data_IF_718832519408
#
_entry.id   IF_718832519408
#
_cell.length_a   1.000
_cell.length_b   1.000
_cell.length_c   1.000
_cell.angle_alpha   90.00
_cell.angle_beta   90.00
_cell.angle_gamma   90.00
#
_symmetry.space_group_name_H-M   'P 1'
#
loop_
_entity.id
_entity.type
_entity.pdbx_description
1 polymer ?
#
# COMPACT_ATOMS: atom_id res chain seq x y z
N UNK A 1 20.76 -55.88 -39.06
CA UNK A 1 21.26 -54.76 -38.09
C UNK A 1 20.12 -53.76 -37.18
N UNK A 2 19.37 -54.08 -38.53
CA UNK A 2 18.06 -52.54 -37.90
C UNK A 2 17.23 -52.86 -36.82
N UNK A 3 16.60 -54.23 -36.22
CA UNK A 3 15.99 -54.47 -35.37
C UNK A 3 16.45 -54.09 -33.85
N UNK A 4 17.75 -54.03 -33.63
CA UNK A 4 18.58 -53.79 -32.27
C UNK A 4 18.30 -52.21 -32.15
N UNK A 5 18.23 -51.32 -33.08
CA UNK A 5 17.72 -49.83 -32.59
C UNK A 5 16.69 -49.36 -32.55
N UNK A 6 15.79 -50.00 -32.93
CA UNK A 6 14.35 -49.83 -32.51
C UNK A 6 13.85 -49.77 -31.35
N UNK A 7 14.21 -50.80 -31.24
CA UNK A 7 13.83 -51.39 -29.27
C UNK A 7 14.81 -50.43 -28.34
N UNK A 8 15.96 -49.80 -28.26
CA UNK A 8 16.50 -48.83 -27.65
C UNK A 8 15.31 -47.58 -27.22
N UNK A 9 15.02 -47.43 -28.91
CA UNK A 9 14.00 -45.92 -28.91
C UNK A 9 12.69 -45.76 -28.26
N UNK A 10 12.05 -47.49 -28.01
CA UNK A 10 10.88 -47.58 -27.25
C UNK A 10 11.47 -47.58 -26.07
N UNK A 11 12.66 -48.41 -25.47
CA UNK A 11 12.93 -48.28 -24.23
C UNK A 11 13.00 -47.03 -23.22
N UNK A 12 13.75 -45.93 -24.18
CA UNK A 12 13.80 -44.84 -23.93
C UNK A 12 12.84 -44.06 -23.71
N UNK A 13 11.91 -44.16 -24.47
CA UNK A 13 10.11 -43.39 -24.41
C UNK A 13 9.62 -43.56 -23.59
N UNK A 14 9.46 -44.42 -22.91
CA UNK A 14 8.97 -45.12 -21.63
C UNK A 14 9.71 -44.83 -20.52
N UNK A 15 11.31 -44.61 -20.70
CA UNK A 15 11.66 -44.31 -19.65
C UNK A 15 11.44 -42.97 -19.12
N UNK A 16 11.11 -41.70 -20.36
CA UNK A 16 10.73 -40.42 -20.43
C UNK A 16 9.56 -40.04 -19.67
N UNK A 17 8.84 -41.00 -20.35
CA UNK A 17 7.66 -40.92 -19.75
C UNK A 17 6.78 -41.44 -18.31
N UNK A 18 7.50 -42.37 -17.69
CA UNK A 18 8.03 -42.29 -16.22
C UNK A 18 8.42 -41.79 -15.80
N UNK A 19 8.93 -40.89 -15.96
CA UNK A 19 9.95 -39.46 -15.16
C UNK A 19 8.96 -38.93 -15.32
N UNK A 20 8.00 -38.53 -16.18
CA UNK A 20 7.28 -37.29 -16.66
C UNK A 20 6.36 -37.52 -15.81
N UNK A 21 5.62 -38.93 -15.67
CA UNK A 21 4.17 -39.13 -14.61
C UNK A 21 4.98 -38.89 -13.05
N UNK A 22 5.98 -38.95 -12.62
CA UNK A 22 6.63 -39.30 -11.93
C UNK A 22 6.82 -37.64 -10.74
N UNK A 23 6.82 -37.12 -11.84
CA UNK A 23 7.22 -34.99 -11.77
C UNK A 23 5.70 -34.44 -11.57
N UNK A 24 4.94 -35.05 -12.29
CA UNK A 24 3.34 -34.58 -12.15
C UNK A 24 2.55 -34.81 -10.54
N UNK A 25 3.46 -36.37 -10.43
CA UNK A 25 3.02 -36.53 -9.31
C UNK A 25 3.41 -36.19 -8.12
N UNK A 26 4.66 -35.91 -8.44
CA UNK A 26 5.50 -35.04 -7.03
C UNK A 26 4.91 -33.31 -6.93
N UNK A 27 4.24 -32.96 -7.93
CA UNK A 27 3.77 -31.35 -8.05
C UNK A 27 2.52 -31.18 -7.79
N UNK A 28 2.19 -32.66 -7.53
CA UNK A 28 0.07 -32.57 -7.51
C UNK A 28 0.43 -33.06 -5.79
N UNK A 29 1.31 -33.95 -5.16
CA UNK A 29 1.61 -33.71 -3.49
C UNK A 29 2.25 -32.54 -3.19
N UNK A 30 2.99 -31.79 -3.90
CA UNK A 30 3.24 -30.46 -3.56
C UNK A 30 2.43 -29.27 -3.34
N UNK A 31 1.39 -29.58 -4.31
CA UNK A 31 0.47 -28.31 -4.28
C UNK A 31 -0.85 -28.55 -3.13
N UNK A 32 -0.74 -30.44 -2.87
CA UNK A 32 -2.10 -30.32 -1.72
C UNK A 32 -1.21 -30.09 -0.26
N UNK A 33 0.20 -30.31 0.00
CA UNK A 33 0.57 -30.00 1.21
C UNK A 33 0.84 -28.34 1.10
N UNK A 34 0.87 -27.72 0.41
CA UNK A 34 1.24 -26.85 0.53
C UNK A 34 -0.36 -25.61 0.59
N UNK A 35 -1.26 -26.44 0.30
CA UNK A 35 -2.82 -25.61 0.50
C UNK A 35 -3.28 -26.02 1.56
N UNK A 36 -2.43 -27.43 2.51
CA UNK A 36 -3.17 -27.07 3.66
C UNK A 36 -2.92 -26.62 4.80
N UNK A 37 -1.22 -26.42 4.84
CA UNK A 37 -1.00 -25.53 5.73
C UNK A 37 -1.07 -23.76 5.69
N UNK A 38 -1.39 -23.47 4.18
CA UNK A 38 -2.45 -22.14 4.49
C UNK A 38 -3.78 -22.64 5.45
N UNK A 39 -4.22 -22.99 5.50
CA UNK A 39 -5.87 -23.15 6.01
C UNK A 39 -5.43 -23.75 7.78
N UNK A 40 -4.66 -23.47 8.50
CA UNK A 40 -4.35 -24.77 9.80
C UNK A 40 -3.46 -23.36 10.23
N UNK A 41 -3.08 -22.23 9.67
CA UNK A 41 -2.94 -20.72 10.27
C UNK A 41 -3.51 -19.90 11.07
N UNK A 42 -4.80 -20.44 10.71
CA UNK A 42 -6.36 -19.64 11.89
C UNK A 42 -5.77 -20.12 12.92
N UNK A 43 -4.86 -19.12 13.86
CA UNK A 43 -4.80 -19.00 14.89
C UNK A 43 -5.99 -18.46 15.69
N UNK A 44 -6.76 -18.74 16.83
CA UNK A 44 -7.56 -18.52 17.76
C UNK A 44 -6.79 -17.21 18.47
N UNK A 45 -7.39 -16.14 18.18
CA UNK A 45 -7.10 -15.03 19.06
C UNK A 45 -7.81 -15.25 20.50
N UNK A 46 -7.39 -15.67 21.20
CA UNK A 46 -7.14 -15.54 22.92
C UNK A 46 -7.02 -13.97 23.42
N UNK A 47 -8.66 -13.10 23.28
CA UNK A 47 -8.98 -12.23 23.87
C UNK A 47 -8.48 -11.90 25.53
N UNK A 48 -7.22 -11.94 25.97
CA UNK A 48 -7.00 -11.76 26.96
C UNK A 48 -7.64 -10.21 27.68
N UNK A 49 -8.31 -9.94 28.71
CA UNK A 49 -8.99 -8.96 29.34
C UNK A 49 -7.53 -7.99 29.73
N UNK A 50 -7.92 -6.78 29.06
CA UNK A 50 -6.80 -6.04 29.21
C UNK A 50 -7.66 -4.53 29.87
N UNK A 51 -7.31 -4.99 31.49
CA UNK A 51 -7.03 -4.21 32.66
C UNK A 51 -7.16 -2.67 31.79
N UNK A 52 -7.89 -1.88 32.17
CA UNK A 52 -7.44 -0.26 31.69
C UNK A 52 -6.62 0.36 32.53
N UNK A 53 -5.60 0.00 32.33
CA UNK A 53 -4.60 1.31 32.64
C UNK A 53 -4.79 2.58 32.74
N UNK A 54 -5.90 2.85 33.35
CA UNK A 54 -5.51 4.62 34.25
C UNK A 54 -5.55 6.03 33.28
N UNK A 55 -6.25 6.25 32.59
CA UNK A 55 -6.38 7.90 31.87
C UNK A 55 -5.36 8.73 32.44
N UNK A 56 -4.65 9.32 32.44
CA UNK A 56 -3.95 10.57 32.94
C UNK A 56 -4.83 11.78 32.84
N UNK A 57 -5.46 12.42 34.03
CA UNK A 57 -6.00 13.34 33.80
C UNK A 57 -5.69 14.69 33.79
N UNK A 58 -5.46 14.97 32.82
CA UNK A 58 -4.90 16.30 32.54
C UNK A 58 -6.47 17.38 33.30
N UNK A 59 -6.20 17.85 34.48
CA UNK A 59 -7.34 18.85 34.37
C UNK A 59 -7.16 20.47 33.50
N UNK A 60 -8.55 20.68 32.86
CA UNK A 60 -8.68 21.75 32.32
C UNK A 60 -8.33 23.20 33.37
N UNK A 61 -7.63 23.95 33.31
CA UNK A 61 -7.42 25.69 33.83
C UNK A 61 -9.05 26.39 32.93
N UNK A 62 -9.74 26.50 34.18
CA UNK A 62 -11.03 27.92 33.97
C UNK A 62 -10.87 29.09 33.78
N UNK A 63 -10.90 30.22 33.08
CA UNK A 63 -11.02 31.30 32.83
C UNK A 63 -10.76 31.68 31.64
N UNK A 64 -11.85 32.33 30.81
CA UNK A 64 -12.87 33.31 30.63
C UNK A 64 -13.83 33.21 29.74
N UNK A 65 -15.11 33.28 30.42
CA UNK A 65 -16.71 33.12 29.64
C UNK A 65 -16.43 34.29 28.64
N UNK A 66 -17.51 34.20 27.26
CA UNK A 66 -18.26 35.17 26.73
C UNK A 66 -18.65 34.84 25.48
N UNK A 67 -20.22 34.18 25.38
CA UNK A 67 -20.95 34.84 24.68
C UNK A 67 -20.67 34.36 23.55
N UNK A 68 -21.58 33.26 23.27
CA UNK A 68 -22.44 32.52 21.93
C UNK A 68 -23.27 31.16 22.21
N UNK A 69 -24.33 31.35 22.56
CA UNK A 69 -25.05 29.76 22.80
C UNK A 69 -24.47 29.02 21.50
N UNK A 70 -24.08 28.19 21.70
CA UNK A 70 -24.60 26.83 20.61
C UNK A 70 -24.44 25.65 21.62
N UNK A 71 -25.20 24.80 22.41
CA UNK A 71 -25.71 24.32 23.49
C UNK A 71 -25.97 23.16 22.64
N UNK A 72 -24.45 22.20 22.41
CA UNK A 72 -24.82 20.39 21.95
C UNK A 72 -24.99 20.12 22.86
N UNK A 73 -26.75 19.97 23.34
CA UNK A 73 -27.16 18.69 24.05
C UNK A 73 -26.19 17.28 23.48
N UNK A 74 -25.86 16.44 24.70
CA UNK A 74 -25.21 15.24 24.34
C UNK A 74 -26.33 14.09 23.97
N UNK A 75 -26.57 14.06 22.61
CA UNK A 75 -27.47 13.31 21.95
C UNK A 75 -26.87 12.04 21.84
N UNK A 76 -26.89 10.94 22.21
CA UNK A 76 -26.43 10.08 21.87
C UNK A 76 -25.41 9.09 20.65
N UNK A 77 -24.11 9.75 20.55
CA UNK A 77 -23.20 9.68 19.95
C UNK A 77 -23.23 7.74 19.11
N UNK A 78 -23.80 7.16 20.15
CA UNK A 78 -24.17 5.85 19.55
C UNK A 78 -24.98 5.68 18.43
N UNK A 79 -26.19 6.19 18.12
CA UNK A 79 -27.10 6.29 16.55
C UNK A 79 -26.75 6.87 16.06
N UNK A 80 -25.72 7.77 15.62
CA UNK A 80 -24.90 8.32 14.54
C UNK A 80 -24.07 8.13 13.58
N UNK A 81 -23.94 6.74 14.11
CA UNK A 81 -22.33 6.32 13.57
C UNK A 81 -22.85 5.59 12.16
N UNK A 82 -23.95 5.47 11.91
CA UNK A 82 -24.53 4.73 10.76
C UNK A 82 -25.43 5.25 9.59
N UNK A 83 -25.16 6.74 10.19
CA UNK A 83 -25.64 8.00 8.72
C UNK A 83 -24.44 8.23 8.02
N UNK A 84 -23.40 8.48 8.09
CA UNK A 84 -22.42 8.34 6.93
C UNK A 84 -21.29 7.13 6.46
N UNK A 85 -21.60 6.01 7.22
CA UNK A 85 -21.39 4.88 6.62
C UNK A 85 -21.65 4.33 5.82
N UNK A 86 -22.04 5.17 4.62
CA UNK A 86 -22.63 4.30 3.20
C UNK A 86 -21.70 4.02 2.29
N UNK A 87 -20.42 4.61 2.50
CA UNK A 87 -19.50 4.06 1.34
C UNK A 87 -18.48 3.69 1.56
N UNK A 88 -17.55 3.97 3.65
CA UNK A 88 -16.20 3.84 3.82
C UNK A 88 -16.60 3.24 4.95
N UNK A 89 -15.63 2.63 5.34
CA UNK A 89 -15.39 1.79 6.37
C UNK A 89 -14.87 2.85 7.67
N UNK A 90 -15.32 2.93 8.89
CA UNK A 90 -14.47 4.05 10.04
C UNK A 90 -13.51 4.28 9.96
N UNK A 91 -12.54 3.07 9.65
CA UNK A 91 -11.06 3.44 9.30
C UNK A 91 -10.65 4.07 8.21
N UNK A 92 -11.29 4.10 6.78
CA UNK A 92 -11.40 4.39 5.73
C UNK A 92 -11.44 6.58 5.96
N UNK A 93 -13.05 6.27 6.71
CA UNK A 93 -13.44 7.79 6.80
C UNK A 93 -12.31 8.56 7.57
N UNK A 94 -11.11 7.58 8.74
CA UNK A 94 -10.75 8.79 9.44
C UNK A 94 -9.05 8.84 8.79
N UNK A 95 -8.89 7.74 8.10
CA UNK A 95 -7.69 8.10 6.99
C UNK A 95 -8.15 8.94 6.03
N UNK A 96 -9.19 8.96 5.69
CA UNK A 96 -9.53 10.21 4.26
C UNK A 96 -9.67 11.29 5.16
N UNK A 97 -9.64 11.47 6.56
CA UNK A 97 -9.56 12.96 7.59
C UNK A 97 -8.41 13.28 7.67
N UNK A 98 -6.99 12.33 7.87
CA UNK A 98 -5.95 12.65 7.72
C UNK A 98 -5.24 13.19 6.22
N UNK A 99 -5.56 12.22 5.94
CA UNK A 99 -5.02 12.53 4.30
C UNK A 99 -5.54 13.98 4.43
N UNK A 100 -6.58 14.44 4.29
CA UNK A 100 -7.62 15.65 3.99
C UNK A 100 -6.88 16.87 4.38
N UNK A 101 -6.40 16.53 5.80
CA UNK A 101 -5.65 17.82 6.70
C UNK A 101 -4.33 17.81 6.18
N UNK A 102 -3.91 16.59 6.04
CA UNK A 102 -1.97 16.73 5.42
C UNK A 102 -2.00 17.42 4.03
N UNK A 103 -3.40 16.73 3.13
CA UNK A 103 -3.00 17.86 1.79
C UNK A 103 -3.44 18.68 1.67
N UNK A 104 -4.41 19.50 2.37
CA UNK A 104 -5.03 20.67 2.38
C UNK A 104 -5.17 21.12 0.41
N UNK A 105 -4.84 22.39 0.39
CA UNK A 105 -5.12 22.66 -1.33
C UNK A 105 -4.20 22.49 -1.93
N UNK A 106 -3.67 21.09 -1.92
CA UNK A 106 -2.39 20.62 -2.76
C UNK A 106 -2.86 20.18 -4.16
N UNK A 107 -2.04 19.57 -5.25
CA UNK A 107 -2.93 19.01 -6.42
C UNK A 107 -3.57 17.16 -6.15
N UNK A 108 -2.73 16.69 -4.49
CA UNK A 108 -3.22 15.42 -4.71
C UNK A 108 -4.71 15.72 -3.85
N UNK A 109 -5.48 16.83 -3.67
CA UNK A 109 -6.61 16.89 -3.07
C UNK A 109 -7.61 15.97 -4.02
N UNK A 110 -7.91 15.94 -5.47
CA UNK A 110 -8.09 15.55 -6.33
C UNK A 110 -8.15 14.18 -5.98
N UNK A 111 -6.88 13.28 -5.51
CA UNK A 111 -6.81 11.92 -4.95
C UNK A 111 -7.18 11.38 -4.73
N UNK A 112 -7.76 11.94 -2.74
CA UNK A 112 -7.52 11.52 -1.46
C UNK A 112 -8.76 10.94 -0.96
N UNK A 113 -10.47 10.59 -2.02
CA UNK A 113 -11.34 9.99 -2.23
C UNK A 113 -10.73 8.17 -2.67
N UNK A 114 -9.97 8.25 -3.71
CA UNK A 114 -9.21 6.92 -4.08
C UNK A 114 -7.77 6.49 -3.31
N UNK A 115 -7.41 7.69 -2.76
CA UNK A 115 -6.26 7.04 -1.81
C UNK A 115 -6.86 6.33 -0.74
N UNK A 116 -7.84 7.08 0.35
CA UNK A 116 -8.68 6.50 1.09
C UNK A 116 -9.59 4.93 1.18
N UNK A 117 -10.14 4.77 -0.88
CA UNK A 117 -10.24 3.60 -0.18
C UNK A 117 -9.61 2.71 -0.50
N UNK A 118 -8.00 3.07 -0.48
CA UNK A 118 -7.15 1.52 -0.25
C UNK A 118 -6.82 0.73 0.95
N UNK A 119 -6.43 0.07 1.43
CA UNK A 119 -5.79 -0.15 2.51
C UNK A 119 -5.18 0.47 3.54
N UNK A 120 -4.89 0.40 4.87
CA UNK A 120 -4.00 1.76 5.68
C UNK A 120 -2.83 1.89 5.29
N UNK A 121 -2.05 0.64 4.91
CA UNK A 121 -0.34 0.94 4.51
C UNK A 121 -0.35 1.26 3.22
N UNK A 122 -1.24 0.92 2.34
CA UNK A 122 -1.00 1.44 0.89
C UNK A 122 -1.26 2.83 0.61
N UNK A 123 -2.68 3.10 1.59
CA UNK A 123 -2.77 4.82 1.65
C UNK A 123 -2.08 5.21 2.33
N UNK A 124 -1.29 5.02 3.20
CA UNK A 124 0.16 5.70 4.10
C UNK A 124 1.30 5.86 3.32
N UNK A 125 1.80 4.71 1.92
CA UNK A 125 2.71 5.23 1.47
C UNK A 125 2.37 5.68 0.28
N UNK A 126 1.30 5.41 -0.16
CA UNK A 126 1.02 6.37 -1.33
C UNK A 126 1.02 8.08 -0.75
N UNK A 127 0.58 8.65 0.41
CA UNK A 127 0.87 9.78 0.27
C UNK A 127 2.43 10.55 1.03
N UNK A 128 3.32 9.19 1.54
CA UNK A 128 4.01 9.30 2.65
C UNK A 128 5.15 9.28 1.34
N UNK A 129 5.54 8.82 -0.05
CA UNK A 129 5.98 8.68 -0.50
C UNK A 129 5.53 10.15 -1.55
N UNK A 130 4.51 10.28 -1.78
CA UNK A 130 4.18 11.53 -2.24
C UNK A 130 4.53 13.09 -1.81
N UNK A 131 4.43 12.87 -0.43
CA UNK A 131 4.64 13.99 0.09
C UNK A 131 6.06 14.46 -0.23
N UNK A 132 7.40 13.40 -0.21
CA UNK A 132 8.74 13.48 -0.51
C UNK A 132 8.98 13.85 -1.77
N UNK A 133 8.58 13.53 -3.10
CA UNK A 133 8.79 13.13 -4.05
C UNK A 133 8.23 14.64 -4.89
N UNK A 134 7.21 15.01 -4.85
CA UNK A 134 6.56 15.92 -5.07
C UNK A 134 5.89 17.04 -4.15
N UNK A 135 5.77 16.77 -3.25
CA UNK A 135 5.39 18.07 -1.67
C UNK A 135 3.74 17.68 -2.29
N UNK A 136 3.12 16.68 -2.01
CA UNK A 136 2.06 16.53 -2.51
C UNK A 136 1.38 16.96 -4.09
N UNK A 137 2.15 16.90 -4.98
CA UNK A 137 1.63 17.35 -6.58
C UNK A 137 2.21 18.63 -6.62
N UNK A 138 2.62 19.45 -5.87
CA UNK A 138 3.30 20.77 -6.07
C UNK A 138 4.28 21.08 -6.98
N UNK A 139 5.36 19.99 -6.62
CA UNK A 139 6.16 19.69 -8.09
C UNK A 139 6.05 18.31 -8.68
N UNK A 140 4.90 18.51 -9.72
CA UNK A 140 4.51 17.38 -10.49
C UNK A 140 5.06 17.17 -12.44
N UNK A 141 5.13 16.28 -12.93
CA UNK A 141 5.73 16.53 -14.31
C UNK A 141 4.35 16.66 -15.28
N UNK A 142 4.79 17.40 -16.03
CA UNK A 142 3.38 18.32 -17.13
C UNK A 142 3.98 17.61 -18.27
N UNK A 143 2.97 17.53 -18.99
CA UNK A 143 2.69 17.09 -20.59
C UNK A 143 1.90 18.09 -21.33
N UNK A 144 2.85 18.70 -22.15
CA UNK A 144 1.57 19.63 -23.51
C UNK A 144 1.00 20.90 -22.32
N UNK A 145 1.52 21.24 -21.32
CA UNK A 145 1.05 22.14 -20.06
C UNK A 145 0.09 21.96 -19.27
N UNK A 146 -0.52 20.60 -19.16
CA UNK A 146 -1.13 19.12 -18.44
C UNK A 146 -0.44 18.52 -17.40
N UNK A 147 -1.16 18.63 -16.38
CA UNK A 147 -0.64 17.79 -14.84
C UNK A 147 -0.88 16.32 -15.47
N UNK A 148 0.34 15.57 -14.98
CA UNK A 148 0.01 14.34 -15.55
C UNK A 148 -0.37 12.96 -14.61
N UNK A 149 -0.13 13.75 -13.04
CA UNK A 149 -1.43 13.17 -11.76
C UNK A 149 -0.55 11.90 -11.61
N UNK A 150 1.12 12.49 -11.89
CA UNK A 150 2.39 11.57 -10.71
C UNK A 150 2.98 12.54 -10.03
N UNK A 151 2.55 11.85 -8.46
CA UNK A 151 3.06 11.99 -7.44
C UNK A 151 4.07 11.48 -6.92
N UNK A 152 4.39 10.26 -7.41
CA UNK A 152 5.18 9.55 -6.55
C UNK A 152 6.78 9.56 -7.27
N UNK A 153 6.65 10.13 -8.76
CA UNK A 153 7.96 10.04 -9.57
C UNK A 153 7.61 8.25 -10.32
N UNK A 154 6.99 8.08 -10.44
CA UNK A 154 6.78 6.98 -11.14
C UNK A 154 7.25 6.55 -12.81
N UNK A 155 8.00 5.96 -12.82
CA UNK A 155 8.61 5.51 -14.28
C UNK A 155 8.15 4.24 -14.78
N UNK A 156 6.86 3.84 -14.82
CA UNK A 156 6.28 3.32 -15.57
C UNK A 156 6.12 3.20 -17.56
N UNK A 157 5.66 2.00 -17.83
CA UNK A 157 5.57 2.18 -19.37
C UNK A 157 4.48 2.73 -20.63
N UNK A 158 3.40 3.34 -19.83
CA UNK A 158 2.64 3.96 -20.07
C UNK A 158 2.99 5.57 -20.08
N UNK A 159 2.54 6.21 -21.75
CA UNK A 159 2.35 7.35 -21.36
C UNK A 159 3.61 8.26 -21.25
N UNK A 160 4.61 7.89 -21.26
CA UNK A 160 5.86 8.24 -21.21
C UNK A 160 5.94 10.33 -21.33
N UNK A 161 6.30 11.18 -20.26
CA UNK A 161 7.07 12.05 -20.17
C UNK A 161 8.46 12.23 -21.67
N UNK A 162 9.10 13.03 -21.44
CA UNK A 162 10.64 13.00 -21.96
C UNK A 162 11.57 12.62 -21.10
N UNK A 163 11.01 12.82 -19.96
CA UNK A 163 11.95 12.20 -18.69
C UNK A 163 11.90 11.00 -18.29
N UNK A 164 10.92 10.06 -18.99
CA UNK A 164 10.58 8.89 -18.74
C UNK A 164 9.85 9.21 -17.29
N UNK A 165 9.04 9.78 -16.88
CA UNK A 165 7.71 9.53 -15.53
C UNK A 165 6.64 9.09 -16.40
N UNK A 166 5.75 8.35 -15.93
CA UNK A 166 4.60 8.19 -16.52
C UNK A 166 3.63 10.00 -16.18
N UNK A 167 2.93 9.80 -17.80
CA UNK A 167 1.56 10.54 -17.42
C UNK A 167 0.31 10.00 -17.50
N UNK A 168 -0.36 10.08 -16.19
CA UNK A 168 -1.88 9.02 -16.19
C UNK A 168 -2.59 10.38 -16.70
N UNK A 169 -3.76 9.90 -17.47
CA UNK A 169 -5.17 10.81 -17.61
C UNK A 169 -6.20 11.40 -16.46
N UNK A 170 -6.04 10.35 -15.86
CA UNK A 170 -6.72 10.73 -14.62
C UNK A 170 -6.12 10.42 -13.05
N UNK A 171 -6.88 11.49 -12.25
CA UNK A 171 -6.54 11.21 -10.56
C UNK A 171 -6.51 9.35 -10.10
N UNK A 172 -7.60 8.54 -10.78
CA UNK A 172 -7.61 7.49 -9.85
C UNK A 172 -7.10 6.47 -11.01
N UNK A 173 -6.71 6.30 -12.67
CA UNK A 173 -5.81 6.00 -13.06
C UNK A 173 -4.30 5.74 -12.31
N UNK A 174 -3.77 7.36 -11.85
CA UNK A 174 -2.47 7.50 -10.99
C UNK A 174 -2.71 6.99 -9.92
N UNK A 175 -4.20 6.86 -9.01
CA UNK A 175 -3.53 5.90 -7.97
C UNK A 175 -3.47 4.33 -7.71
N UNK A 176 -4.66 4.04 -9.19
CA UNK A 176 -4.77 2.54 -9.39
C UNK A 176 -3.26 1.97 -9.43
N UNK A 177 -3.04 2.64 -10.17
CA UNK A 177 -1.40 2.43 -10.89
C UNK A 177 -0.51 2.32 -10.19
N UNK A 178 -0.34 3.17 -9.23
CA UNK A 178 0.80 3.44 -7.97
C UNK A 178 0.07 2.92 -7.44
N UNK A 179 -0.80 2.51 -6.66
CA UNK A 179 -1.62 1.96 -5.86
C UNK A 179 -1.29 0.72 -5.60
N UNK A 180 -1.45 -0.05 -6.71
CA UNK A 180 -1.68 -1.31 -7.17
C UNK A 180 0.21 -2.29 -7.07
N UNK A 181 1.03 -0.88 -7.60
CA UNK A 181 2.20 -1.15 -7.28
C UNK A 181 2.61 -1.58 -5.80
N UNK A 182 3.09 -0.75 -4.76
CA UNK A 182 2.99 -0.16 -3.31
C UNK A 182 2.29 -1.54 -2.95
N UNK A 183 0.57 -2.01 -2.94
CA UNK A 183 -0.12 -2.92 -2.47
C UNK A 183 0.82 -4.34 -2.59
N UNK A 184 1.25 -4.56 -3.87
CA UNK A 184 2.23 -5.91 -4.74
C UNK A 184 3.32 -5.74 -3.69
N UNK A 185 4.34 -4.62 -3.62
CA UNK A 185 5.41 -4.42 -2.97
C UNK A 185 5.22 -5.13 -1.42
N UNK A 186 3.79 -4.21 -1.07
CA UNK A 186 3.74 -4.24 0.78
C UNK A 186 3.29 -5.97 0.95
N UNK A 187 2.03 -6.86 0.04
CA UNK A 187 1.57 -7.48 0.64
C UNK A 187 1.99 -8.95 -0.21
N UNK A 188 2.71 -9.05 -1.16
CA UNK A 188 3.27 -9.86 -1.93
C UNK A 188 4.64 -9.87 -2.25
N UNK A 189 5.37 -9.13 -2.01
CA UNK A 189 6.79 -9.36 -2.04
C UNK A 189 7.55 -8.97 -0.22
N UNK A 190 6.73 -8.69 0.38
CA UNK A 190 6.83 -8.63 1.56
C UNK A 190 7.51 -7.33 1.98
N UNK A 191 7.39 -5.87 1.01
CA UNK A 191 8.48 -5.15 1.16
C UNK A 191 7.42 -4.21 2.31
N UNK A 192 7.44 -4.06 3.16
CA UNK A 192 6.45 -3.24 3.91
C UNK A 192 6.46 -2.08 5.53
N UNK A 193 8.22 -2.41 5.12
CA UNK A 193 9.14 -1.02 6.08
C UNK A 193 9.44 -0.34 5.13
N UNK A 194 9.19 1.39 5.86
CA UNK A 194 10.16 2.25 5.26
C UNK A 194 11.66 2.02 4.69
N UNK A 195 12.09 1.05 5.29
CA UNK A 195 13.74 0.95 4.58
C UNK A 195 13.80 -0.25 3.66
N UNK A 196 13.12 -0.98 3.85
CA UNK A 196 12.41 -1.89 2.44
C UNK A 196 12.29 -1.44 1.32
N UNK A 197 11.22 -0.42 1.43
CA UNK A 197 10.70 0.37 0.53
C UNK A 197 11.34 1.16 -0.28
N UNK A 198 12.63 1.61 0.30
CA UNK A 198 13.81 2.15 -0.57
C UNK A 198 13.72 1.59 -2.06
N UNK A 199 13.20 0.13 -2.40
CA UNK A 199 13.37 -0.12 -3.35
C UNK A 199 12.48 1.04 -4.43
N UNK A 200 11.63 1.43 -3.85
CA UNK A 200 10.92 2.57 -4.72
C UNK A 200 12.03 3.60 -5.06
N UNK A 201 12.58 4.04 -4.24
CA UNK A 201 13.49 5.51 -4.72
C UNK A 201 15.05 4.92 -5.22
N UNK A 202 15.69 3.53 -5.45
CA UNK A 202 16.92 2.89 -5.40
C UNK A 202 16.69 2.08 -7.12
N UNK A 203 15.31 1.25 -6.72
CA UNK A 203 14.97 -0.21 -7.49
C UNK A 203 15.67 -1.45 -6.87
N UNK A 204 16.57 -2.03 -7.29
CA UNK A 204 17.76 -3.00 -6.56
C UNK A 204 19.42 -3.01 -5.88
N UNK A 205 19.47 -1.66 -6.22
CA UNK A 205 20.70 -1.12 -5.61
C UNK A 205 20.33 0.48 -5.14
N UNK A 206 21.09 1.00 -4.13
CA UNK A 206 21.04 2.51 -3.88
C UNK A 206 22.63 2.71 -4.38
N UNK A 207 23.41 1.85 -4.47
CA UNK A 207 24.63 1.98 -4.72
C UNK A 207 25.16 3.45 -5.83
N UNK A 208 24.59 3.72 -6.81
CA UNK A 208 24.83 5.30 -7.76
C UNK A 208 24.09 6.48 -7.18
N UNK A 209 23.30 6.41 -5.86
CA UNK A 209 22.93 7.64 -5.56
C UNK A 209 23.52 8.39 -4.26
N UNK A 210 23.47 9.29 -3.59
CA UNK A 210 23.97 9.85 -2.74
C UNK A 210 23.26 9.58 -1.31
N UNK A 211 24.33 9.09 -0.31
CA UNK A 211 23.60 8.16 0.90
C UNK A 211 22.93 9.16 1.46
N UNK A 212 23.03 10.31 1.68
CA UNK A 212 22.35 11.44 2.41
C UNK A 212 21.16 11.68 2.14
N UNK A 213 21.13 11.55 0.20
CA UNK A 213 19.44 11.78 0.02
C UNK A 213 18.83 10.28 0.41
N UNK A 214 19.61 9.05 0.24
CA UNK A 214 18.69 7.79 0.58
C UNK A 214 18.34 7.85 1.90
N UNK A 215 19.32 8.81 2.60
CA UNK A 215 18.84 8.70 4.59
C UNK A 215 17.87 9.63 4.20
N UNK A 216 17.31 11.10 3.70
CA UNK A 216 16.57 11.92 3.91
C UNK A 216 15.06 11.09 3.11
N UNK A 217 15.30 10.93 2.22
CA UNK A 217 14.10 10.20 1.42
C UNK A 217 13.30 8.83 2.82
N UNK A 218 14.06 8.08 3.39
CA UNK A 218 13.37 7.14 4.59
C UNK A 218 12.96 7.75 5.42
N UNK A 219 13.46 8.54 6.02
CA UNK A 219 13.04 9.12 7.10
C UNK A 219 12.18 10.50 7.05
N UNK A 220 12.09 11.07 5.60
CA UNK A 220 10.52 11.53 4.83
C UNK A 220 9.46 10.74 5.23
N UNK A 221 9.75 9.69 4.61
CA UNK A 221 8.45 8.55 3.94
C UNK A 221 8.30 8.06 5.40
N UNK A 222 8.99 7.02 6.04
CA UNK A 222 8.78 7.06 8.16
C UNK A 222 8.10 7.50 8.74
N UNK A 223 8.79 9.14 8.48
CA UNK A 223 7.64 9.99 8.96
C UNK A 223 6.57 10.41 8.84
N UNK A 224 5.65 10.45 8.04
CA UNK A 224 4.97 10.44 7.02
C UNK A 224 3.87 9.56 7.07
N UNK A 225 4.41 8.03 6.74
CA UNK A 225 3.64 6.94 6.64
C UNK A 225 3.17 6.83 8.05
N UNK A 226 4.06 6.74 9.24
CA UNK A 226 3.78 7.08 11.02
C UNK A 226 2.77 7.89 11.35
N UNK A 227 2.41 9.04 10.81
CA UNK A 227 1.73 10.11 11.09
C UNK A 227 0.32 9.99 10.31
N UNK A 228 -0.05 8.92 8.87
CA UNK A 228 -1.31 8.59 8.51
C UNK A 228 -1.59 7.50 9.09
N UNK A 229 -1.08 6.52 9.85
CA UNK A 229 -1.24 5.19 10.29
C UNK A 229 -1.33 5.97 11.58
N UNK A 230 -1.30 6.70 12.18
CA UNK A 230 -1.47 6.94 14.08
C UNK A 230 -3.54 7.43 14.13
#
# INVERSE_FOLDING_TARGET
MKKKNIKNKKSYARLVGLIFLVAIAVSFVFHQYYTTDVLNKGKEIKVSHIKQKKLFKIAPKEEIMSNNVLRCEPSNISSNKNRLAGKYSLNQFLIKRNIEKLVGNKPMKNMVGEIASRNLETASYLVAIAKHESNLGKFSPKKDGKDCFNYWGFRGSYNKTKSGYSCFDSPEQAVSVVGNRIQRLNEIENINTPEEMLVWKCGSSCAGHNPSDVKRWKENVDYYYKKINS
#
